data_IF_553882182855
#
_entry.id   IF_553882182855
#
_cell.length_a   1.000
_cell.length_b   1.000
_cell.length_c   1.000
_cell.angle_alpha   90.00
_cell.angle_beta   90.00
_cell.angle_gamma   90.00
#
_symmetry.space_group_name_H-M   'P 1'
#
loop_
_entity.id
_entity.type
_entity.pdbx_description
1 polymer ?
#
# COMPACT_ATOMS: atom_id res chain seq x y z
N UNK A 1 -9.25 24.86 22.52
CA UNK A 1 -8.96 23.68 21.29
C UNK A 1 -10.04 23.28 20.68
N UNK A 2 -9.94 23.68 19.09
CA UNK A 2 -11.17 23.30 18.32
C UNK A 2 -11.67 22.24 18.30
N UNK A 3 -12.88 21.29 18.47
CA UNK A 3 -13.17 20.30 17.84
C UNK A 3 -13.06 19.22 16.92
N UNK A 4 -12.26 20.53 16.09
CA UNK A 4 -11.37 20.21 14.86
C UNK A 4 -10.07 18.86 14.84
N UNK A 5 -9.42 19.99 15.78
CA UNK A 5 -8.03 19.22 16.05
C UNK A 5 -8.60 17.83 16.62
N UNK A 6 -9.31 16.96 17.81
CA UNK A 6 -9.60 16.42 18.16
C UNK A 6 -10.20 14.76 17.21
N UNK A 7 -10.54 15.80 16.21
CA UNK A 7 -11.11 14.77 15.10
C UNK A 7 -9.21 14.33 13.91
N UNK A 8 -8.63 15.35 14.03
CA UNK A 8 -7.41 15.07 13.26
C UNK A 8 -6.56 14.24 13.93
N UNK A 9 -6.17 14.38 15.26
CA UNK A 9 -5.42 13.57 15.84
C UNK A 9 -6.24 11.88 16.45
N UNK A 10 -7.78 12.13 16.06
CA UNK A 10 -8.34 10.51 15.95
C UNK A 10 -8.02 10.18 14.89
N UNK A 11 -8.29 10.64 13.60
CA UNK A 11 -7.52 10.24 12.64
C UNK A 11 -6.24 9.80 12.36
N UNK A 12 -5.28 10.55 12.72
CA UNK A 12 -3.92 10.10 12.99
C UNK A 12 -3.51 8.52 13.58
N UNK A 13 -4.60 8.84 14.65
CA UNK A 13 -4.08 7.11 15.38
C UNK A 13 -4.61 6.23 14.50
N UNK A 14 -6.26 6.51 13.73
CA UNK A 14 -6.65 5.48 13.26
C UNK A 14 -5.62 5.24 11.83
N UNK A 15 -5.17 5.66 11.52
CA UNK A 15 -3.79 5.75 10.77
C UNK A 15 -2.82 4.31 10.55
N UNK A 16 -2.27 5.31 12.21
CA UNK A 16 -0.82 4.83 12.77
C UNK A 16 -1.46 3.03 13.26
N UNK A 17 -2.56 2.81 13.44
CA UNK A 17 -3.13 1.68 14.03
C UNK A 17 -3.33 0.95 12.67
N UNK A 18 -3.75 1.14 11.87
CA UNK A 18 -3.92 0.43 10.83
C UNK A 18 -2.65 0.29 9.77
N UNK A 19 -1.81 1.05 9.71
CA UNK A 19 -0.18 0.98 9.17
C UNK A 19 0.22 -0.38 10.28
N UNK A 20 0.44 0.04 11.89
CA UNK A 20 1.01 -1.22 12.36
C UNK A 20 -0.07 -2.42 12.47
N UNK A 21 -1.00 -2.52 12.30
CA UNK A 21 -2.00 -3.93 11.56
C UNK A 21 -1.39 -4.40 10.51
N UNK A 22 -1.41 -3.57 9.66
CA UNK A 22 -0.64 -4.03 8.47
C UNK A 22 0.89 -4.57 8.25
N UNK A 23 1.54 -4.34 9.14
CA UNK A 23 2.90 -4.47 9.54
C UNK A 23 2.92 -6.58 10.25
N UNK A 24 1.43 -6.17 11.15
CA UNK A 24 1.76 -7.78 11.74
C UNK A 24 0.95 -8.36 10.77
N UNK A 25 -0.52 -8.14 10.50
CA UNK A 25 -1.40 -9.33 9.53
C UNK A 25 -0.48 -9.32 8.54
N UNK A 26 -0.32 -10.82 7.96
CA UNK A 26 0.16 -10.62 6.40
C UNK A 26 -0.14 -12.72 6.63
N UNK A 27 0.22 -12.68 5.43
CA UNK A 27 0.22 -14.42 4.54
C UNK A 27 0.70 -15.27 5.40
N UNK A 28 2.06 -14.55 6.28
CA UNK A 28 2.82 -15.03 7.20
C UNK A 28 2.43 -14.65 8.58
N UNK A 29 2.62 -15.23 9.72
CA UNK A 29 2.16 -15.23 10.67
C UNK A 29 3.52 -14.59 11.14
N UNK A 30 4.04 -13.84 11.54
CA UNK A 30 5.29 -13.20 12.26
C UNK A 30 4.64 -12.60 13.66
N UNK A 31 5.41 -13.64 14.87
CA UNK A 31 5.56 -12.65 16.10
C UNK A 31 5.23 -11.14 16.33
N UNK A 32 4.88 -10.29 16.79
CA UNK A 32 5.02 -8.79 17.09
C UNK A 32 6.14 -8.97 17.63
N UNK A 33 6.76 -9.19 18.37
CA UNK A 33 7.93 -9.17 19.13
C UNK A 33 8.89 -9.49 18.10
N UNK A 34 8.93 -10.05 17.08
CA UNK A 34 10.10 -10.17 15.80
C UNK A 34 9.74 -9.00 14.70
N UNK A 35 8.51 -8.71 14.60
CA UNK A 35 8.34 -7.41 13.88
C UNK A 35 8.89 -6.48 14.67
N UNK A 36 9.05 -6.17 15.55
CA UNK A 36 9.80 -4.96 16.55
C UNK A 36 10.82 -5.44 16.30
N UNK A 37 11.55 -6.32 16.86
CA UNK A 37 13.10 -6.49 16.75
C UNK A 37 13.98 -6.25 15.47
N UNK A 38 13.03 -6.85 14.37
CA UNK A 38 13.62 -6.94 13.13
C UNK A 38 13.74 -4.75 12.59
N UNK A 39 12.80 -4.51 13.16
CA UNK A 39 12.18 -2.95 12.57
C UNK A 39 13.27 -2.21 13.77
N UNK A 40 14.23 -3.02 14.57
CA UNK A 40 15.08 -1.89 15.17
C UNK A 40 16.22 -2.78 15.14
N UNK A 41 16.89 -2.93 13.82
CA UNK A 41 18.19 -3.79 13.40
C UNK A 41 18.49 -4.70 14.12
N UNK A 42 17.61 -5.76 14.89
CA UNK A 42 17.89 -7.08 15.17
C UNK A 42 17.42 -7.85 13.89
N UNK A 43 18.17 -9.27 14.48
CA UNK A 43 18.15 -10.58 13.31
C UNK A 43 16.51 -10.90 14.13
N UNK A 44 15.52 -11.16 13.09
CA UNK A 44 14.74 -12.36 13.69
C UNK A 44 14.94 -13.69 13.54
N UNK A 45 14.14 -14.34 14.52
CA UNK A 45 14.33 -15.67 14.45
C UNK A 45 14.64 -16.37 13.01
N UNK A 46 14.25 -15.98 12.32
CA UNK A 46 14.19 -16.48 10.98
C UNK A 46 14.69 -15.35 9.93
N UNK A 47 15.60 -15.93 9.05
CA UNK A 47 16.04 -14.77 8.09
C UNK A 47 14.88 -14.78 6.86
N UNK A 48 14.43 -15.30 6.48
CA UNK A 48 12.69 -15.27 5.84
C UNK A 48 12.27 -13.88 6.08
N UNK A 49 11.68 -13.83 7.41
CA UNK A 49 10.79 -12.77 8.39
C UNK A 49 11.54 -11.52 8.12
N UNK A 50 13.26 -11.58 8.16
CA UNK A 50 13.52 -9.95 7.84
C UNK A 50 13.63 -9.67 6.38
N UNK A 51 13.71 -10.63 4.89
CA UNK A 51 13.28 -10.90 3.94
C UNK A 51 11.85 -10.00 3.40
N UNK A 52 10.75 -10.69 3.97
CA UNK A 52 9.14 -10.43 3.86
C UNK A 52 9.34 -9.43 4.72
N UNK A 53 9.63 -8.77 5.56
CA UNK A 53 8.96 -7.45 6.29
C UNK A 53 10.00 -6.13 5.23
N UNK A 54 10.56 -6.31 5.33
CA UNK A 54 11.74 -5.31 4.28
C UNK A 54 11.19 -5.41 2.56
N UNK A 55 11.51 -6.35 2.54
CA UNK A 55 11.03 -5.90 0.90
C UNK A 55 9.68 -6.34 0.52
N UNK A 56 8.53 -6.85 0.88
CA UNK A 56 7.55 -7.05 0.55
C UNK A 56 6.71 -5.57 1.88
N UNK A 57 6.67 -6.30 3.06
CA UNK A 57 5.45 -5.76 3.89
C UNK A 57 5.75 -3.89 4.18
N UNK A 58 6.85 -3.23 4.21
CA UNK A 58 6.79 -2.38 4.68
C UNK A 58 7.11 -1.24 3.35
N UNK A 59 7.73 -1.80 1.88
CA UNK A 59 7.55 -0.98 0.42
C UNK A 59 6.12 -0.95 0.46
N UNK A 60 4.98 -2.02 0.57
CA UNK A 60 3.34 -1.90 0.75
C UNK A 60 2.99 -1.07 1.28
N UNK A 61 2.99 -1.08 2.80
CA UNK A 61 2.73 -0.44 3.50
C UNK A 61 2.88 1.15 3.48
N UNK A 62 4.10 1.75 3.25
CA UNK A 62 4.13 3.12 2.20
C UNK A 62 3.74 3.43 1.16
N UNK A 63 3.87 2.43 0.56
CA UNK A 63 2.85 2.98 -0.90
C UNK A 63 1.52 3.12 -0.81
N UNK A 64 0.69 2.12 -0.21
CA UNK A 64 -0.65 2.58 0.10
C UNK A 64 -0.61 3.63 1.60
N UNK A 65 -0.07 4.09 2.25
CA UNK A 65 0.03 5.23 3.05
C UNK A 65 0.06 6.56 1.95
N UNK A 66 0.86 6.07 1.27
CA UNK A 66 1.34 7.77 0.25
C UNK A 66 0.26 7.35 -0.82
N UNK A 67 -0.28 6.61 -1.50
CA UNK A 67 -0.96 6.79 -2.28
C UNK A 67 -2.60 7.20 -2.14
N UNK A 68 -2.55 6.16 -0.86
CA UNK A 68 -3.76 7.36 -0.31
C UNK A 68 -4.17 8.66 0.25
N UNK A 69 -2.84 9.10 1.20
CA UNK A 69 -2.73 10.41 0.94
C UNK A 69 -3.01 11.13 -0.23
N UNK A 70 -2.23 11.03 -1.49
CA UNK A 70 -2.46 11.68 -2.61
C UNK A 70 -3.68 11.83 -3.06
N UNK A 71 -4.62 10.40 -3.28
CA UNK A 71 -6.14 10.13 -3.49
C UNK A 71 -6.95 11.28 -2.71
N UNK A 72 -6.71 11.35 -1.22
CA UNK A 72 -7.37 11.98 -0.52
C UNK A 72 -7.56 13.81 -1.09
N UNK A 73 -5.90 14.14 -1.57
CA UNK A 73 -5.82 15.28 -1.39
C UNK A 73 -6.18 15.59 -3.05
N UNK A 74 -6.34 14.82 -4.14
CA UNK A 74 -6.55 14.93 -5.38
C UNK A 74 -8.24 15.12 -5.02
N UNK A 75 -8.93 13.90 -4.46
CA UNK A 75 -10.15 14.21 -4.32
C UNK A 75 -10.98 15.45 -3.44
N UNK A 76 -10.15 16.46 -2.54
CA UNK A 76 -10.33 16.90 -2.12
C UNK A 76 -10.26 18.37 -3.18
N UNK A 77 -9.16 18.36 -4.07
CA UNK A 77 -9.28 19.59 -5.20
C UNK A 77 -10.27 19.27 -5.90
N UNK A 78 -10.56 18.30 -6.83
CA UNK A 78 -11.84 17.92 -7.28
C UNK A 78 -12.88 18.28 -7.09
N UNK A 79 -13.32 18.01 -5.88
CA UNK A 79 -14.21 18.41 -5.07
C UNK A 79 -14.83 19.88 -4.91
N UNK A 80 -13.39 20.96 -4.42
CA UNK A 80 -13.58 21.85 -5.00
C UNK A 80 -13.64 22.52 -6.03
N UNK A 81 -12.66 22.37 -7.24
CA UNK A 81 -12.47 23.16 -8.66
C UNK A 81 -14.18 22.42 -9.16
N UNK A 82 -14.91 21.46 -9.10
CA UNK A 82 -16.13 21.20 -9.64
C UNK A 82 -17.31 22.18 -8.46
N UNK A 83 -17.45 22.37 -7.23
CA UNK A 83 -17.79 22.60 -6.34
C UNK A 83 -19.50 21.53 -6.05
N UNK A 84 -18.83 20.36 -5.96
CA UNK A 84 -19.53 18.91 -6.11
C UNK A 84 -18.86 18.51 -5.14
N UNK A 85 -19.62 18.00 -3.75
CA UNK A 85 -19.24 17.05 -2.95
C UNK A 85 -18.56 15.38 -3.94
N UNK A 86 -19.93 15.27 -5.08
CA UNK A 86 -20.21 13.94 -5.77
C UNK A 86 -18.73 13.63 -6.09
N UNK A 87 -17.99 14.67 -6.47
CA UNK A 87 -16.54 14.71 -7.94
C UNK A 87 -15.25 13.94 -6.89
N UNK A 88 -15.16 12.67 -7.56
CA UNK A 88 -14.26 11.62 -6.88
C UNK A 88 -13.10 11.68 -8.02
N UNK A 89 -12.19 11.13 -7.66
CA UNK A 89 -10.71 10.81 -8.76
C UNK A 89 -11.46 9.69 -9.64
N UNK A 90 -12.67 8.52 -9.06
CA UNK A 90 -12.99 7.89 -10.32
C UNK A 90 -13.44 7.89 -11.28
N UNK A 91 -14.51 9.39 -11.33
CA UNK A 91 -15.30 9.84 -12.43
C UNK A 91 -14.81 10.20 -13.53
N UNK A 92 -13.37 11.21 -13.26
CA UNK A 92 -12.79 11.32 -14.18
C UNK A 92 -11.99 10.26 -14.90
N UNK A 93 -12.01 8.94 -14.86
CA UNK A 93 -11.24 8.45 -15.65
C UNK A 93 -9.67 7.98 -15.32
N UNK A 94 -9.39 8.63 -13.99
CA UNK A 94 -8.03 8.41 -13.45
C UNK A 94 -8.01 6.97 -13.50
N UNK A 95 -8.45 6.17 -12.84
CA UNK A 95 -8.55 4.60 -12.73
C UNK A 95 -8.11 3.87 -13.91
N UNK A 96 -8.69 4.66 -15.46
CA UNK A 96 -8.46 3.97 -17.03
C UNK A 96 -6.59 4.64 -17.02
N UNK A 97 -6.54 5.68 -16.78
CA UNK A 97 -5.00 6.34 -16.90
C UNK A 97 -3.95 5.50 -16.73
N UNK A 98 -4.77 5.28 -15.20
CA UNK A 98 -3.46 4.54 -14.15
C UNK A 98 -3.17 3.33 -14.67
N UNK A 99 -4.28 2.17 -15.20
CA UNK A 99 -4.41 1.10 -15.85
C UNK A 99 -3.71 0.93 -17.45
N UNK A 100 -4.09 2.04 -17.92
CA UNK A 100 -2.96 2.67 -19.19
C UNK A 100 -1.75 2.61 -18.79
N UNK A 101 -1.50 3.64 -17.84
CA UNK A 101 0.35 3.83 -17.20
C UNK A 101 0.51 2.82 -16.80
N UNK A 102 0.27 1.96 -16.36
CA UNK A 102 0.54 0.49 -15.55
C UNK A 102 0.87 0.07 -16.98
N UNK A 103 0.15 -0.14 -17.77
CA UNK A 103 0.16 -1.13 -18.80
C UNK A 103 1.26 -0.96 -19.48
N UNK A 104 1.41 0.41 -20.24
CA UNK A 104 2.46 1.06 -21.01
C UNK A 104 4.03 0.92 -19.98
N UNK A 105 3.93 1.12 -18.90
CA UNK A 105 5.54 0.53 -18.14
C UNK A 105 5.78 -0.75 -18.39
N UNK A 106 4.52 -1.50 -17.98
CA UNK A 106 4.96 -3.09 -18.50
C UNK A 106 5.39 -3.34 -19.62
N UNK A 107 5.02 -2.59 -20.94
CA UNK A 107 5.43 -3.60 -22.03
C UNK A 107 6.19 -2.76 -22.58
N UNK A 108 7.13 -1.32 -21.98
CA UNK A 108 8.30 -0.31 -22.45
C UNK A 108 9.30 -1.30 -21.04
N UNK A 109 9.10 -1.59 -20.03
CA UNK A 109 10.46 -1.99 -19.03
C UNK A 109 9.76 -3.83 -18.57
N UNK A 110 8.87 -4.30 -19.06
CA UNK A 110 8.32 -5.56 -18.74
C UNK A 110 9.61 -7.05 -19.30
N UNK A 111 10.25 -6.71 -20.43
CA UNK A 111 11.44 -7.62 -20.33
C UNK A 111 12.47 -7.25 -18.80
N UNK A 112 12.92 -6.46 -18.49
CA UNK A 112 13.52 -6.44 -17.42
C UNK A 112 13.18 -6.87 -16.01
N UNK A 113 11.59 -6.57 -15.61
CA UNK A 113 10.92 -6.80 -14.44
C UNK A 113 10.30 -8.14 -14.42
N UNK A 114 11.05 -9.10 -13.85
CA UNK A 114 10.62 -10.13 -13.49
C UNK A 114 9.19 -10.68 -12.59
N UNK A 115 8.13 -9.27 -12.53
CA UNK A 115 7.17 -9.39 -12.15
C UNK A 115 5.43 -10.51 -12.56
N UNK A 116 6.30 -10.28 -13.92
CA UNK A 116 4.63 -11.54 -14.42
C UNK A 116 5.37 -12.74 -14.24
N UNK A 117 6.67 -13.38 -13.90
CA UNK A 117 6.83 -15.14 -14.54
C UNK A 117 6.33 -15.39 -12.80
N UNK A 118 6.12 -14.79 -11.96
CA UNK A 118 5.59 -14.94 -10.61
C UNK A 118 3.94 -15.75 -10.14
N UNK A 119 3.36 -14.53 -11.20
CA UNK A 119 1.88 -14.88 -11.37
C UNK A 119 1.51 -16.06 -12.44
N UNK A 120 2.02 -16.00 -13.44
CA UNK A 120 2.24 -17.45 -14.42
C UNK A 120 2.53 -18.67 -13.69
N UNK A 121 3.52 -18.57 -12.99
CA UNK A 121 3.68 -19.98 -12.38
C UNK A 121 3.21 -20.26 -10.81
N UNK A 122 2.36 -19.38 -10.36
CA UNK A 122 1.41 -19.79 -9.16
C UNK A 122 0.46 -20.96 -9.98
N UNK A 123 -0.44 -20.13 -10.91
CA UNK A 123 -1.26 -20.99 -11.40
C UNK A 123 -1.20 -22.07 -12.14
N UNK A 124 0.41 -22.13 -12.62
CA UNK A 124 0.27 -23.86 -13.00
C UNK A 124 0.83 -24.64 -12.22
N UNK A 125 1.08 -24.65 -11.07
CA UNK A 125 0.63 -25.61 -9.96
C UNK A 125 -0.21 -25.72 -9.14
N UNK A 126 -1.19 -25.10 -9.30
CA UNK A 126 -2.85 -25.26 -8.74
C UNK A 126 -3.88 -25.99 -9.77
N UNK A 127 -2.93 -26.26 -11.01
CA UNK A 127 -3.84 -27.27 -11.99
C UNK A 127 -3.59 -28.62 -12.21
N UNK A 128 -2.52 -29.12 -11.57
CA UNK A 128 -1.78 -30.52 -11.11
C UNK A 128 -2.18 -30.93 -9.48
#
# INVERSE_FOLDING_TARGET
MSKGWKYGIGLGVVILLLFAGNLLVGSVSIPPADVFRILLGGEGEKASWSFILWESRLPQALTALLCGGALAVCGLMLQTAFKNPLAGPSILGINAGASLGVAFVMLLFGGSIKIGRASCRERVFRAV
#
